data_IF_348139691471
#
_entry.id   IF_348139691471
#
_cell.length_a   1.000
_cell.length_b   1.000
_cell.length_c   1.000
_cell.angle_alpha   90.00
_cell.angle_beta   90.00
_cell.angle_gamma   90.00
#
_symmetry.space_group_name_H-M   'P 1'
#
loop_
_entity.id
_entity.type
_entity.pdbx_description
1 polymer ?
#
# COMPACT_ATOMS: atom_id res chain seq x y z
N UNK A 1 58.24 5.93 48.44
CA UNK A 1 59.26 5.53 47.73
C UNK A 1 58.89 5.73 46.35
N UNK A 2 59.73 7.01 45.86
CA UNK A 2 58.99 7.62 44.48
C UNK A 2 59.67 6.54 43.35
N UNK A 3 58.70 6.89 41.98
CA UNK A 3 59.51 6.89 40.51
C UNK A 3 58.44 7.20 39.79
N UNK A 4 58.64 8.28 39.10
CA UNK A 4 57.67 8.97 37.90
C UNK A 4 58.07 8.23 36.62
N UNK A 5 57.63 8.42 35.78
CA UNK A 5 57.32 7.87 34.17
C UNK A 5 56.65 8.05 33.40
N UNK A 6 56.64 9.54 32.81
CA UNK A 6 56.07 10.17 31.37
C UNK A 6 56.05 8.99 30.26
N UNK A 7 55.19 8.87 29.55
CA UNK A 7 54.97 8.90 27.83
C UNK A 7 53.71 8.63 27.21
N UNK A 8 52.17 9.49 27.66
CA UNK A 8 52.38 10.13 26.03
C UNK A 8 51.37 8.93 25.09
N UNK A 9 50.16 9.69 24.49
CA UNK A 9 49.69 9.08 23.33
C UNK A 9 49.24 7.78 23.27
N UNK A 10 47.36 7.28 23.56
CA UNK A 10 46.90 7.02 21.97
C UNK A 10 45.85 6.84 22.65
N UNK A 11 44.92 7.15 21.63
CA UNK A 11 43.20 7.48 21.86
C UNK A 11 42.22 6.14 22.12
N UNK A 12 41.72 5.46 23.04
CA UNK A 12 41.40 4.72 23.60
C UNK A 12 40.52 4.37 24.43
N UNK A 13 39.44 5.40 24.43
CA UNK A 13 38.23 5.37 25.61
C UNK A 13 37.74 4.20 25.57
N UNK A 14 38.16 2.89 26.38
CA UNK A 14 37.13 1.97 26.51
C UNK A 14 36.68 2.39 27.88
N UNK A 15 35.12 2.65 27.46
CA UNK A 15 34.30 2.79 28.49
C UNK A 15 33.26 1.24 28.89
N UNK A 16 33.81 0.72 30.23
CA UNK A 16 32.49 -0.37 30.24
C UNK A 16 31.07 -0.49 29.80
N UNK A 17 30.76 -1.48 29.49
CA UNK A 17 29.35 -2.28 29.49
C UNK A 17 28.42 -2.28 30.84
N UNK A 18 27.79 -1.35 30.81
CA UNK A 18 26.62 -1.82 32.08
C UNK A 18 25.28 -2.06 31.37
N UNK A 19 25.30 -3.58 31.91
CA UNK A 19 24.15 -4.04 31.71
C UNK A 19 22.54 -3.74 32.64
N UNK A 20 21.72 -3.04 32.01
CA UNK A 20 20.95 -2.23 32.02
C UNK A 20 19.50 -2.44 31.20
N UNK A 21 18.92 -3.42 31.26
CA UNK A 21 17.22 -3.52 31.19
C UNK A 21 16.97 -2.75 32.38
N UNK A 22 15.17 -2.16 31.85
CA UNK A 22 14.40 -1.84 30.95
C UNK A 22 14.23 -0.53 30.00
N UNK A 23 13.36 -0.97 28.81
CA UNK A 23 12.37 0.04 28.45
C UNK A 23 12.31 1.20 28.02
N UNK A 24 13.15 1.73 27.04
CA UNK A 24 13.39 3.37 26.70
C UNK A 24 12.58 3.37 25.61
N UNK A 25 11.80 3.77 25.03
CA UNK A 25 10.78 4.34 23.90
C UNK A 25 11.16 6.02 24.10
N UNK A 26 11.85 6.44 25.33
CA UNK A 26 11.73 8.03 25.02
C UNK A 26 13.20 8.69 24.18
N UNK A 27 13.78 7.80 24.01
CA UNK A 27 15.15 7.92 23.30
C UNK A 27 14.81 8.42 21.43
N UNK A 28 13.74 7.47 21.05
CA UNK A 28 13.20 8.45 19.76
C UNK A 28 12.64 9.42 19.52
N UNK A 29 12.23 10.26 21.05
CA UNK A 29 11.36 11.17 21.23
C UNK A 29 12.02 12.59 21.14
N UNK A 30 13.12 12.82 21.60
CA UNK A 30 14.36 13.68 21.72
C UNK A 30 15.09 13.58 20.43
N UNK A 31 14.77 12.73 19.66
CA UNK A 31 15.01 12.95 18.17
C UNK A 31 14.34 13.83 17.01
N UNK A 32 12.86 13.99 17.97
CA UNK A 32 11.98 15.02 17.02
C UNK A 32 11.73 15.94 17.72
N UNK A 33 12.45 16.64 18.95
CA UNK A 33 12.66 17.72 19.77
C UNK A 33 13.79 18.66 18.78
N UNK A 34 14.83 18.35 18.34
CA UNK A 34 15.58 19.16 17.62
C UNK A 34 15.22 19.33 16.26
N UNK A 35 13.84 19.24 15.69
CA UNK A 35 13.74 19.78 14.77
C UNK A 35 12.91 20.78 14.43
N UNK A 36 12.53 21.68 15.68
CA UNK A 36 12.38 23.24 15.76
C UNK A 36 13.13 23.84 15.40
N UNK A 37 12.60 24.76 13.78
CA UNK A 37 13.42 26.16 13.21
C UNK A 37 13.45 25.79 12.14
N UNK A 38 12.33 25.92 11.06
CA UNK A 38 12.61 26.54 9.83
C UNK A 38 11.06 27.08 9.75
N UNK A 39 10.54 28.02 9.70
CA UNK A 39 9.36 28.37 9.42
C UNK A 39 9.54 28.64 7.83
N UNK A 40 8.76 27.56 7.00
CA UNK A 40 8.46 27.63 6.01
C UNK A 40 7.50 28.63 5.70
N UNK A 41 7.40 29.36 4.28
CA UNK A 41 6.64 30.73 4.53
C UNK A 41 5.44 29.91 3.90
N UNK A 42 4.38 30.21 4.61
CA UNK A 42 2.71 29.89 4.12
C UNK A 42 2.33 30.37 2.28
N UNK A 43 2.88 30.02 1.46
CA UNK A 43 2.89 30.09 0.07
C UNK A 43 1.26 30.84 0.41
N UNK A 44 1.02 32.28 -0.30
CA UNK A 44 0.34 32.95 -0.63
C UNK A 44 -0.73 32.93 -1.88
N UNK A 45 -0.61 31.34 -2.30
CA UNK A 45 -1.38 31.02 -4.00
C UNK A 45 -2.60 30.26 -3.68
N UNK A 46 -2.78 29.66 -2.31
CA UNK A 46 -3.74 28.93 -2.06
C UNK A 46 -5.37 29.18 -1.00
N UNK A 47 -5.54 30.35 -1.16
CA UNK A 47 -6.53 31.26 -0.59
C UNK A 47 -8.04 31.11 -1.02
N UNK A 48 -8.13 30.91 -2.09
CA UNK A 48 -9.59 31.13 -2.92
C UNK A 48 -10.01 29.64 -2.79
N UNK A 49 -9.14 28.69 -2.45
CA UNK A 49 -9.20 27.43 -2.93
C UNK A 49 -9.57 26.46 -1.33
N UNK A 50 -9.72 27.23 -0.36
CA UNK A 50 -9.14 26.85 1.08
C UNK A 50 -10.73 26.72 1.40
N UNK A 51 -11.80 27.75 1.39
CA UNK A 51 -12.97 28.08 1.56
C UNK A 51 -13.86 26.69 1.21
N UNK A 52 -13.50 26.75 -0.39
CA UNK A 52 -14.23 25.65 -1.09
C UNK A 52 -13.64 24.47 -0.49
N UNK A 53 -12.72 24.16 -0.28
CA UNK A 53 -12.08 23.00 0.34
C UNK A 53 -12.54 22.05 1.79
N UNK A 54 -12.69 23.33 2.44
CA UNK A 54 -12.80 23.13 3.55
C UNK A 54 -15.02 22.94 3.88
N UNK A 55 -15.61 23.38 3.04
CA UNK A 55 -17.39 23.17 2.72
C UNK A 55 -17.42 21.98 2.42
N UNK A 56 -16.40 21.27 1.49
CA UNK A 56 -15.93 19.95 1.12
C UNK A 56 -16.13 18.86 2.30
N UNK A 57 -15.11 18.90 2.90
CA UNK A 57 -14.46 19.06 4.11
C UNK A 57 -15.46 18.80 5.01
N UNK A 58 -16.32 19.71 5.58
CA UNK A 58 -17.51 20.06 6.19
C UNK A 58 -18.63 19.05 5.92
N UNK A 59 -18.92 18.99 4.76
CA UNK A 59 -20.28 18.37 4.03
C UNK A 59 -19.83 16.52 4.25
N UNK A 60 -18.31 16.30 3.85
CA UNK A 60 -18.09 15.00 3.82
C UNK A 60 -18.56 14.27 5.57
N UNK A 61 -17.82 15.49 6.38
CA UNK A 61 -17.73 15.08 7.91
C UNK A 61 -19.07 15.38 8.23
N UNK A 62 -20.14 15.96 7.45
CA UNK A 62 -22.03 15.76 8.11
C UNK A 62 -22.40 14.51 7.87
N UNK A 63 -22.43 13.89 6.75
CA UNK A 63 -22.52 12.62 5.89
C UNK A 63 -22.37 11.31 6.82
N UNK A 64 -20.59 11.55 7.73
CA UNK A 64 -20.22 10.80 8.20
C UNK A 64 -20.85 10.91 9.88
N UNK A 65 -21.23 11.89 9.81
CA UNK A 65 -21.94 11.88 11.63
C UNK A 65 -23.11 11.02 11.33
N UNK A 66 -24.36 11.11 10.17
CA UNK A 66 -24.92 10.25 10.24
C UNK A 66 -24.86 8.53 10.13
N UNK A 67 -23.56 8.18 9.04
CA UNK A 67 -23.25 7.33 9.62
C UNK A 67 -22.69 6.68 11.02
N UNK A 68 -22.19 7.28 11.49
CA UNK A 68 -21.82 7.27 12.97
C UNK A 68 -23.06 6.97 14.13
N UNK A 69 -23.71 7.83 13.73
CA UNK A 69 -25.06 7.79 14.85
C UNK A 69 -25.80 6.05 14.13
N UNK A 70 -25.60 6.04 13.16
CA UNK A 70 -26.00 4.18 12.72
C UNK A 70 -25.21 3.06 13.40
N UNK A 71 -24.61 3.21 13.99
CA UNK A 71 -23.33 2.30 14.20
C UNK A 71 -24.01 2.07 15.90
N UNK A 72 -23.83 0.33 16.07
CA UNK A 72 -23.93 0.12 17.22
C UNK A 72 -22.82 0.17 18.05
N UNK A 73 -22.87 0.26 19.36
CA UNK A 73 -21.77 0.01 20.06
C UNK A 73 -20.69 -1.37 20.02
N UNK A 74 -21.51 -2.15 19.31
CA UNK A 74 -20.40 -3.57 19.24
C UNK A 74 -19.66 -3.34 17.76
N UNK A 75 -20.49 -2.24 16.70
CA UNK A 75 -19.59 -2.30 16.11
C UNK A 75 -18.19 -1.50 16.06
N UNK A 76 -18.34 -0.37 16.85
CA UNK A 76 -17.20 0.16 17.09
C UNK A 76 -16.17 -0.83 17.92
N UNK A 77 -16.58 -1.27 19.30
CA UNK A 77 -15.68 -2.17 19.82
C UNK A 77 -15.08 -3.26 19.46
N UNK A 78 -15.92 -4.12 18.23
CA UNK A 78 -15.45 -5.06 17.82
C UNK A 78 -14.90 -4.93 16.22
N UNK A 79 -14.57 -3.34 15.81
CA UNK A 79 -14.00 -3.10 14.43
C UNK A 79 -15.06 -3.00 13.32
N UNK A 80 -16.35 -3.99 13.58
CA UNK A 80 -17.06 -3.77 12.52
C UNK A 80 -17.60 -2.70 11.47
N UNK A 81 -17.18 -1.62 12.24
CA UNK A 81 -17.49 -0.17 11.78
C UNK A 81 -16.96 0.07 10.40
N UNK A 82 -16.22 -0.59 10.18
CA UNK A 82 -14.74 -0.49 8.87
C UNK A 82 -15.48 -1.54 7.58
N UNK A 83 -16.26 -2.52 8.25
CA UNK A 83 -16.68 -2.94 6.82
C UNK A 83 -17.88 -2.39 6.86
N UNK A 84 -18.30 -2.11 7.58
CA UNK A 84 -19.79 -1.19 7.06
C UNK A 84 -19.32 0.20 6.16
N UNK A 85 -18.20 0.71 6.73
CA UNK A 85 -17.54 2.24 5.97
C UNK A 85 -17.56 1.32 4.80
N UNK A 86 -16.77 0.30 4.49
CA UNK A 86 -16.23 -0.09 2.94
C UNK A 86 -17.62 -0.20 2.00
N UNK A 87 -19.04 -1.06 2.51
CA UNK A 87 -19.81 -1.16 1.66
C UNK A 87 -20.38 -0.23 1.60
N UNK A 88 -20.29 1.01 2.13
CA UNK A 88 -21.26 2.69 1.78
C UNK A 88 -20.25 3.39 1.10
N UNK A 89 -18.73 3.43 1.47
CA UNK A 89 -17.69 4.32 0.89
C UNK A 89 -17.57 3.65 -0.47
N UNK A 90 -17.36 2.53 -0.65
CA UNK A 90 -17.12 2.28 -2.10
C UNK A 90 -17.77 2.18 -2.67
N UNK A 91 -19.00 1.42 -2.47
CA UNK A 91 -20.11 1.06 -3.71
C UNK A 91 -20.73 2.03 -4.55
N UNK A 92 -20.80 3.41 -4.04
CA UNK A 92 -21.50 4.33 -4.44
C UNK A 92 -20.10 4.99 -4.82
N UNK A 93 -18.95 5.24 -4.66
CA UNK A 93 -18.00 5.80 -5.35
C UNK A 93 -17.02 5.45 -6.47
N UNK A 94 -16.87 3.72 -6.19
CA UNK A 94 -16.35 3.02 -7.44
C UNK A 94 -17.27 2.69 -8.37
N UNK A 95 -18.46 2.52 -8.43
CA UNK A 95 -19.50 2.46 -9.93
C UNK A 95 -19.15 3.71 -10.34
N UNK A 96 -18.92 4.97 -9.61
CA UNK A 96 -18.74 6.19 -10.70
C UNK A 96 -17.54 6.66 -11.28
N UNK A 97 -16.16 6.59 -10.63
CA UNK A 97 -14.92 6.73 -10.69
C UNK A 97 -14.38 5.56 -11.10
N UNK A 98 -14.16 5.85 -12.88
CA UNK A 98 -13.61 4.79 -14.03
C UNK A 98 -12.70 5.77 -14.49
N UNK A 99 -11.59 4.86 -15.31
CA UNK A 99 -10.35 5.66 -16.06
C UNK A 99 -11.19 6.74 -16.90
N UNK A 100 -12.43 6.53 -17.40
CA UNK A 100 -13.02 7.68 -18.09
C UNK A 100 -13.32 9.03 -17.98
N UNK A 101 -13.98 8.98 -16.36
CA UNK A 101 -14.10 10.17 -15.77
C UNK A 101 -12.65 10.61 -15.40
N UNK A 102 -11.40 10.53 -15.23
CA UNK A 102 -10.46 10.84 -14.83
C UNK A 102 -10.11 11.62 -16.17
N UNK A 103 -10.61 10.79 -17.59
CA UNK A 103 -9.67 11.18 -18.83
C UNK A 103 -10.87 12.29 -19.57
N UNK A 104 -11.81 12.26 -19.07
CA UNK A 104 -12.72 13.52 -19.28
C UNK A 104 -12.43 15.06 -18.37
N UNK A 105 -12.15 14.23 -17.18
CA UNK A 105 -11.76 15.69 -16.47
C UNK A 105 -10.38 16.63 -16.63
N UNK A 106 -9.20 15.28 -17.15
CA UNK A 106 -8.18 15.80 -17.00
C UNK A 106 -7.39 15.56 -18.81
N UNK A 107 -7.96 15.89 -19.29
CA UNK A 107 -7.46 15.34 -20.84
C UNK A 107 -6.26 15.76 -21.25
N UNK A 108 -5.54 15.00 -21.66
CA UNK A 108 -3.60 15.19 -22.11
C UNK A 108 -3.01 15.67 -21.38
N UNK A 109 -3.78 15.24 -19.51
CA UNK A 109 -2.34 15.20 -18.61
C UNK A 109 -1.71 14.06 -18.88
N UNK A 110 -0.69 13.61 -18.50
CA UNK A 110 0.03 11.99 -17.74
C UNK A 110 -0.78 11.66 -16.62
N UNK A 111 -1.03 10.53 -16.40
CA UNK A 111 -1.71 9.69 -15.03
C UNK A 111 -0.55 9.94 -13.76
N UNK A 112 0.72 10.28 -14.19
CA UNK A 112 1.72 10.55 -13.04
C UNK A 112 1.36 12.01 -12.35
N UNK A 113 1.11 12.80 -12.93
CA UNK A 113 0.58 14.52 -12.97
C UNK A 113 -0.97 14.64 -11.91
N UNK A 114 -2.01 13.51 -12.32
CA UNK A 114 -2.99 13.79 -11.86
C UNK A 114 -2.84 13.04 -10.64
N UNK A 115 -2.13 11.86 -10.73
CA UNK A 115 -1.82 11.55 -9.00
C UNK A 115 -1.54 11.72 -8.11
N UNK A 116 -0.26 12.49 -8.30
CA UNK A 116 0.06 13.54 -7.97
C UNK A 116 -0.73 14.84 -7.27
N UNK A 117 -1.27 15.62 -7.99
CA UNK A 117 -2.63 16.74 -7.27
C UNK A 117 -3.45 15.76 -6.48
N UNK A 118 -4.29 14.09 -6.82
CA UNK A 118 -5.03 13.61 -5.89
C UNK A 118 -4.53 13.59 -4.76
N UNK A 119 -3.34 13.16 -4.39
CA UNK A 119 -2.67 13.09 -3.52
C UNK A 119 -2.64 14.64 -2.43
N UNK A 120 -2.41 15.21 -2.95
CA UNK A 120 -2.13 16.60 -2.90
C UNK A 120 -3.35 17.43 -2.62
N UNK A 121 -4.34 17.15 -2.93
CA UNK A 121 -5.84 17.44 -2.63
C UNK A 121 -6.54 16.50 -1.43
N UNK A 122 -6.06 15.19 -1.32
CA UNK A 122 -6.40 14.30 -0.11
C UNK A 122 -5.56 14.87 1.02
N UNK A 123 -4.52 15.28 0.71
CA UNK A 123 -3.54 15.38 1.94
C UNK A 123 -4.22 16.96 2.40
N UNK A 124 -4.63 18.26 1.57
CA UNK A 124 -4.94 19.23 2.22
C UNK A 124 -6.60 18.99 3.00
N UNK A 125 -7.29 17.56 2.21
CA UNK A 125 -8.81 17.49 2.94
C UNK A 125 -8.51 16.93 4.44
N UNK A 126 -6.97 15.79 4.60
CA UNK A 126 -7.16 15.44 6.19
C UNK A 126 -6.14 16.66 6.99
N UNK A 127 -5.53 17.46 6.60
CA UNK A 127 -5.13 18.86 6.67
C UNK A 127 -5.96 19.29 7.81
N UNK A 128 -7.17 19.71 7.02
CA UNK A 128 -8.37 20.55 7.34
C UNK A 128 -9.25 19.91 7.99
N UNK A 129 -9.44 18.45 8.19
CA UNK A 129 -9.97 17.65 8.94
C UNK A 129 -9.56 17.74 9.99
N UNK A 130 -7.61 17.36 10.13
CA UNK A 130 -7.37 18.02 11.41
C UNK A 130 -7.35 19.02 12.44
N UNK A 131 -7.53 20.15 11.92
CA UNK A 131 -7.85 21.51 12.03
C UNK A 131 -9.21 21.43 12.32
N UNK A 132 -10.22 21.22 11.72
CA UNK A 132 -11.40 21.36 12.42
C UNK A 132 -12.20 20.26 13.56
N UNK A 133 -11.02 19.33 13.29
CA UNK A 133 -11.45 17.56 14.68
C UNK A 133 -10.19 18.61 16.21
N UNK A 134 -9.21 19.31 15.97
CA UNK A 134 -8.92 19.68 17.46
C UNK A 134 -10.13 21.06 17.80
N UNK A 135 -10.54 21.29 17.23
CA UNK A 135 -11.57 22.73 17.36
C UNK A 135 -12.72 21.84 17.90
N UNK A 136 -13.32 20.74 17.77
CA UNK A 136 -14.27 20.09 18.61
C UNK A 136 -13.88 19.18 19.76
N UNK A 137 -12.49 18.82 20.11
CA UNK A 137 -12.20 18.47 21.51
C UNK A 137 -12.15 19.00 22.63
N UNK A 138 -13.12 19.40 22.72
CA UNK A 138 -13.27 19.89 23.86
C UNK A 138 -12.50 19.04 25.44
N UNK A 139 -11.74 20.38 26.50
CA UNK A 139 -11.39 19.45 27.28
C UNK A 139 -11.81 18.37 28.23
N UNK A 140 -12.90 18.84 28.46
CA UNK A 140 -13.70 17.31 29.01
C UNK A 140 -13.67 15.87 28.29
N UNK A 141 -13.35 15.96 26.86
CA UNK A 141 -13.38 15.08 26.27
C UNK A 141 -12.21 14.45 25.94
N UNK A 142 -10.90 15.22 25.99
CA UNK A 142 -9.85 14.88 26.37
C UNK A 142 -9.66 13.83 27.17
N UNK A 143 -9.97 14.51 28.74
CA UNK A 143 -10.19 14.13 29.97
C UNK A 143 -10.29 12.70 30.21
N UNK A 144 -11.60 12.54 29.20
CA UNK A 144 -12.11 11.29 29.22
C UNK A 144 -11.98 10.44 28.70
N UNK A 145 -11.37 10.48 27.15
CA UNK A 145 -10.19 9.81 26.55
C UNK A 145 -9.23 9.45 27.44
N UNK A 146 -8.27 10.16 27.86
CA UNK A 146 -7.34 10.15 28.69
C UNK A 146 -7.05 9.06 29.76
N UNK A 147 -8.55 9.09 30.88
CA UNK A 147 -8.36 8.77 31.79
C UNK A 147 -9.34 7.07 31.26
N UNK A 148 -8.88 6.42 30.10
CA UNK A 148 -9.97 5.55 30.44
C UNK A 148 -11.42 5.17 30.83
N UNK A 149 -12.18 6.24 31.19
CA UNK A 149 -13.57 5.84 31.88
C UNK A 149 -13.07 6.99 32.89
N UNK A 150 -12.63 7.53 33.59
CA UNK A 150 -12.86 8.44 34.71
C UNK A 150 -13.55 9.63 35.35
N UNK A 151 -13.89 9.93 33.83
CA UNK A 151 -15.27 11.14 33.58
C UNK A 151 -16.06 10.87 33.37
N UNK A 152 -17.55 11.69 33.79
CA UNK A 152 -19.15 11.25 33.83
C UNK A 152 -19.28 10.50 32.86
N UNK A 153 -20.48 9.21 32.80
CA UNK A 153 -20.57 8.32 32.00
C UNK A 153 -21.48 9.22 30.57
N UNK A 154 -21.51 10.13 31.07
CA UNK A 154 -22.84 10.97 30.17
C UNK A 154 -21.88 12.09 28.83
N UNK A 155 -20.22 11.84 29.23
CA UNK A 155 -19.39 12.63 27.98
C UNK A 155 -18.41 11.65 27.05
N UNK A 156 -18.66 9.90 27.46
CA UNK A 156 -17.70 8.96 26.93
C UNK A 156 -18.52 8.97 25.42
N UNK A 157 -20.03 8.83 25.38
CA UNK A 157 -20.60 8.80 23.91
C UNK A 157 -20.53 9.47 23.05
N UNK A 158 -20.14 10.99 23.49
CA UNK A 158 -20.04 12.08 22.33
C UNK A 158 -18.33 12.09 22.26
N UNK A 159 -17.65 11.88 23.02
CA UNK A 159 -16.03 11.58 22.73
C UNK A 159 -15.89 10.38 21.64
N UNK A 160 -16.69 9.37 21.77
CA UNK A 160 -16.51 8.51 20.80
C UNK A 160 -16.92 8.39 19.32
N UNK A 161 -17.84 9.39 19.70
CA UNK A 161 -18.69 9.61 18.38
C UNK A 161 -17.85 10.44 17.40
N UNK A 162 -17.29 11.39 18.07
CA UNK A 162 -16.45 12.56 17.76
C UNK A 162 -15.10 11.40 16.94
N UNK A 163 -14.41 11.09 17.74
CA UNK A 163 -13.85 10.07 17.49
C UNK A 163 -13.85 9.60 16.39
N UNK A 164 -14.99 8.62 15.94
CA UNK A 164 -15.00 8.06 15.05
C UNK A 164 -15.60 8.50 13.95
N UNK A 165 -16.07 9.93 13.35
CA UNK A 165 -16.09 10.70 12.67
C UNK A 165 -14.88 11.17 11.97
N UNK A 166 -13.55 11.26 12.63
CA UNK A 166 -12.71 11.38 12.59
C UNK A 166 -11.63 10.49 11.85
N UNK A 167 -11.99 9.22 12.46
CA UNK A 167 -11.02 7.87 11.60
C UNK A 167 -11.93 7.28 10.50
N UNK A 168 -12.99 7.47 10.88
CA UNK A 168 -14.08 7.05 9.51
C UNK A 168 -13.90 8.48 8.36
N UNK A 169 -13.61 9.32 8.77
CA UNK A 169 -13.11 10.23 7.02
C UNK A 169 -12.15 10.11 7.07
N UNK A 170 -10.59 9.78 7.41
CA UNK A 170 -9.69 9.38 6.74
C UNK A 170 -9.54 8.06 6.36
N UNK A 171 -10.42 7.22 7.06
CA UNK A 171 -10.18 6.12 6.38
C UNK A 171 -10.96 5.86 5.11
N UNK A 172 -12.10 6.51 4.85
CA UNK A 172 -12.86 6.80 3.74
C UNK A 172 -11.57 7.84 2.41
N UNK A 173 -11.13 8.49 2.84
CA UNK A 173 -10.47 9.38 2.30
C UNK A 173 -8.75 8.94 1.49
N UNK A 174 -8.31 7.63 2.57
CA UNK A 174 -7.43 7.24 1.66
C UNK A 174 -7.39 5.65 1.05
N UNK A 175 -8.67 5.48 1.42
CA UNK A 175 -9.27 4.33 0.93
C UNK A 175 -9.22 4.66 -1.15
N UNK A 176 -10.35 6.02 -1.32
CA UNK A 176 -10.24 6.42 -2.00
C UNK A 176 -9.71 7.06 -2.89
N UNK A 177 -8.33 7.95 -2.27
CA UNK A 177 -7.18 8.07 -2.99
C UNK A 177 -6.27 6.71 -3.65
N UNK A 178 -6.63 5.82 -3.07
CA UNK A 178 -5.94 4.35 -2.94
C UNK A 178 -6.37 3.87 -4.74
N UNK A 179 -7.59 3.79 -4.68
CA UNK A 179 -8.88 3.16 -5.66
C UNK A 179 -8.21 4.09 -6.61
N UNK A 180 -8.31 5.38 -6.64
CA UNK A 180 -8.49 6.81 -7.94
C UNK A 180 -6.89 6.25 -8.27
N UNK A 181 -5.88 6.24 -7.43
CA UNK A 181 -4.43 5.93 -8.14
C UNK A 181 -4.85 4.45 -8.97
N UNK A 182 -5.00 3.74 -8.68
CA UNK A 182 -5.17 2.24 -9.43
C UNK A 182 -6.05 2.62 -10.46
N UNK A 183 -6.98 3.36 -10.68
CA UNK A 183 -8.04 3.80 -12.11
C UNK A 183 -6.86 4.40 -12.29
N UNK A 184 -6.24 5.60 -11.81
CA UNK A 184 -5.42 6.22 -13.01
C UNK A 184 -4.74 5.36 -13.71
N UNK A 185 -4.04 4.74 -13.03
CA UNK A 185 -2.59 3.47 -13.46
C UNK A 185 -3.13 2.59 -14.29
N UNK A 186 -4.20 2.60 -14.63
CA UNK A 186 -5.26 1.71 -15.23
C UNK A 186 -5.19 0.08 -14.43
N UNK A 187 -4.46 -0.31 -13.67
CA UNK A 187 -4.38 -0.76 -12.45
C UNK A 187 -5.68 -1.95 -12.18
N UNK A 188 -6.17 -3.13 -13.00
CA UNK A 188 -7.60 -3.81 -12.83
C UNK A 188 -7.65 -4.32 -11.17
N UNK A 189 -8.56 -3.67 -10.96
CA UNK A 189 -9.08 -4.30 -9.56
C UNK A 189 -10.34 -4.35 -9.44
N UNK A 190 -10.88 -5.91 -9.16
CA UNK A 190 -12.07 -6.33 -9.13
C UNK A 190 -12.47 -6.17 -7.39
N UNK A 191 -13.01 -5.27 -6.98
CA UNK A 191 -13.44 -4.59 -5.54
C UNK A 191 -14.71 -6.30 -5.15
N UNK A 192 -15.38 -7.06 -5.98
CA UNK A 192 -16.16 -8.02 -5.14
C UNK A 192 -14.87 -9.15 -5.45
N UNK A 193 -13.98 -8.92 -5.55
CA UNK A 193 -12.87 -9.89 -5.34
C UNK A 193 -12.03 -9.54 -3.80
N UNK A 194 -12.53 -10.91 -3.10
CA UNK A 194 -11.82 -10.31 -1.46
C UNK A 194 -9.88 -10.10 -1.43
N UNK A 195 -9.17 -10.71 -2.39
CA UNK A 195 -7.79 -10.28 -2.59
C UNK A 195 -7.81 -9.12 -3.00
N UNK A 196 -8.42 -8.66 -4.27
CA UNK A 196 -8.18 -6.81 -4.39
C UNK A 196 -8.51 -5.82 -3.78
N UNK A 197 -9.80 -6.34 -3.20
CA UNK A 197 -10.30 -5.44 -2.21
C UNK A 197 -9.28 -5.83 -0.86
N UNK A 198 -8.93 -6.56 -0.56
CA UNK A 198 -7.87 -6.57 0.57
C UNK A 198 -6.50 -5.57 0.07
N UNK A 199 -5.71 -5.73 -1.04
CA UNK A 199 -5.00 -5.34 -1.63
C UNK A 199 -4.88 -4.00 -1.29
N UNK A 200 -6.08 -3.27 -2.21
CA UNK A 200 -6.80 -1.67 -1.85
C UNK A 200 -6.10 -1.55 -0.06
N UNK A 201 -7.37 -1.92 0.77
CA UNK A 201 -7.18 -1.60 2.27
C UNK A 201 -5.56 -1.50 2.48
N UNK A 202 -4.73 -2.62 2.01
CA UNK A 202 -3.24 -2.91 2.47
C UNK A 202 -2.51 -1.53 2.02
N UNK A 203 -2.82 -1.00 0.81
CA UNK A 203 -1.80 -0.14 0.14
C UNK A 203 -2.91 1.49 0.55
N UNK A 204 -3.80 1.33 0.95
CA UNK A 204 -4.35 2.66 1.43
C UNK A 204 -3.95 2.75 2.84
N UNK A 205 -3.76 1.93 3.43
CA UNK A 205 -3.47 1.55 4.86
C UNK A 205 -1.95 1.68 5.47
N UNK A 206 -1.11 1.36 4.27
CA UNK A 206 0.54 1.07 4.46
C UNK A 206 0.74 0.28 5.18
N UNK A 207 -0.07 -1.14 5.29
CA UNK A 207 0.43 -2.73 5.90
C UNK A 207 0.86 -3.21 4.88
N UNK A 208 2.31 -3.12 5.82
CA UNK A 208 2.92 -4.09 5.16
C UNK A 208 2.53 -5.52 5.15
N UNK A 209 2.53 -6.15 4.06
CA UNK A 209 2.53 -7.91 3.93
C UNK A 209 3.56 -8.92 3.92
N UNK A 210 3.93 -9.37 4.60
CA UNK A 210 4.91 -11.00 4.20
C UNK A 210 5.92 -10.59 4.24
N UNK A 211 6.43 -9.55 4.00
CA UNK A 211 8.54 -9.28 3.21
C UNK A 211 9.24 -8.81 4.43
N UNK A 212 9.62 -9.91 4.80
CA UNK A 212 11.05 -9.86 5.94
C UNK A 212 12.50 -9.55 4.91
N UNK A 213 12.37 -8.73 4.54
CA UNK A 213 13.92 -8.63 4.29
C UNK A 213 14.26 -7.09 3.69
N UNK A 214 15.29 -6.35 4.47
CA UNK A 214 16.39 -6.07 5.00
C UNK A 214 17.01 -5.09 5.12
N UNK A 215 18.02 -5.61 6.55
CA UNK A 215 18.32 -4.37 7.49
C UNK A 215 17.41 -3.02 7.33
N UNK A 216 16.76 -2.75 9.21
CA UNK A 216 17.06 -1.43 9.73
C UNK A 216 15.65 -0.54 9.63
N UNK A 217 14.52 -1.00 9.27
CA UNK A 217 13.26 0.10 9.59
C UNK A 217 12.35 -1.13 10.27
N UNK A 218 11.90 -0.88 11.90
CA UNK A 218 11.30 -0.84 12.35
C UNK A 218 10.34 -1.77 12.79
N UNK A 219 10.32 -2.46 13.48
CA UNK A 219 9.29 -3.89 13.99
C UNK A 219 7.97 -2.88 14.41
N UNK A 220 6.65 -2.85 13.58
CA UNK A 220 5.64 -2.86 13.75
C UNK A 220 4.77 -3.57 13.50
N UNK A 221 4.79 -4.88 13.10
CA UNK A 221 4.12 -6.13 12.94
C UNK A 221 3.47 -6.25 14.11
N UNK A 222 2.27 -6.74 14.91
CA UNK A 222 1.75 -7.58 16.14
C UNK A 222 1.81 -8.91 14.77
N UNK A 223 1.86 -9.51 15.80
CA UNK A 223 2.52 -10.81 15.86
C UNK A 223 1.25 -12.12 16.03
N UNK A 224 0.20 -11.58 15.65
CA UNK A 224 -1.37 -11.77 15.77
C UNK A 224 -1.55 -11.97 14.10
N UNK A 225 -0.64 -11.77 13.34
CA UNK A 225 -1.24 -11.80 12.06
C UNK A 225 -1.47 -13.42 11.68
N UNK A 226 -0.37 -14.22 12.10
CA UNK A 226 0.15 -15.61 11.75
C UNK A 226 -1.25 -16.67 11.86
N UNK A 227 -2.33 -16.60 12.95
CA UNK A 227 -2.81 -17.34 12.89
C UNK A 227 -4.64 -16.96 12.48
N UNK A 228 -4.88 -15.89 11.85
CA UNK A 228 -5.86 -15.65 11.00
C UNK A 228 -5.47 -15.59 9.65
N UNK A 229 -4.50 -15.52 8.75
CA UNK A 229 -4.48 -16.47 7.52
C UNK A 229 -4.79 -18.05 7.06
N UNK A 230 -4.55 -18.11 8.54
CA UNK A 230 -4.52 -19.78 7.85
C UNK A 230 -5.90 -20.35 7.92
N UNK A 231 -6.79 -18.96 8.55
CA UNK A 231 -8.59 -19.64 8.56
C UNK A 231 -9.34 -18.98 7.46
N UNK A 232 -8.64 -18.80 6.59
CA UNK A 232 -9.03 -17.32 5.63
C UNK A 232 -9.25 -18.64 4.32
N UNK A 233 -8.14 -19.33 4.04
CA UNK A 233 -8.00 -20.46 2.98
C UNK A 233 -8.78 -21.90 2.99
N UNK A 234 -9.95 -21.52 3.48
CA UNK A 234 -11.78 -22.37 3.25
C UNK A 234 -12.63 -22.42 3.69
N UNK A 235 -13.22 -21.86 2.59
CA UNK A 235 -14.79 -21.77 2.95
C UNK A 235 -15.24 -20.39 1.89
N UNK A 236 -15.87 -20.42 0.64
CA UNK A 236 -16.68 -19.46 0.06
C UNK A 236 -17.35 -18.61 0.51
N UNK A 237 -17.68 -17.06 0.01
CA UNK A 237 -17.76 -16.32 -0.34
C UNK A 237 -18.12 -15.58 1.27
N UNK A 238 -18.14 -16.07 2.75
CA UNK A 238 -18.40 -15.58 3.69
C UNK A 238 -17.46 -15.23 4.75
N UNK A 239 -15.99 -15.27 3.82
CA UNK A 239 -15.06 -15.22 4.75
C UNK A 239 -13.78 -13.92 4.57
N UNK A 240 -14.02 -13.06 3.59
CA UNK A 240 -13.45 -11.76 3.12
C UNK A 240 -14.16 -10.70 4.36
N UNK A 241 -15.03 -10.64 4.60
CA UNK A 241 -15.77 -9.82 5.66
C UNK A 241 -15.06 -10.23 7.28
N UNK A 242 -14.50 -11.23 7.77
CA UNK A 242 -13.88 -11.84 9.08
C UNK A 242 -12.51 -10.90 9.44
N UNK A 243 -11.95 -10.52 8.15
CA UNK A 243 -10.09 -9.90 8.60
C UNK A 243 -10.26 -8.16 8.42
N UNK A 244 -11.95 -7.99 8.37
CA UNK A 244 -12.23 -6.81 8.10
C UNK A 244 -12.12 -5.83 9.22
N UNK A 245 -12.62 -6.35 10.90
CA UNK A 245 -13.22 -5.96 11.85
C UNK A 245 -11.96 -5.50 12.67
N UNK A 246 -11.04 -6.20 12.22
CA UNK A 246 -9.27 -6.12 12.77
C UNK A 246 -8.42 -4.81 12.41
N UNK A 247 -8.70 -4.61 11.09
CA UNK A 247 -8.15 -3.65 10.52
C UNK A 247 -9.05 -1.94 11.33
N UNK A 248 -10.05 -2.48 11.32
CA UNK A 248 -11.32 -1.43 12.17
C UNK A 248 -10.63 -0.93 13.02
N UNK A 249 -10.45 -2.20 14.34
CA UNK A 249 -9.50 -1.77 15.81
C UNK A 249 -8.60 -1.49 15.63
N UNK A 250 -7.55 -1.62 14.82
CA UNK A 250 -6.26 -1.13 14.09
C UNK A 250 -6.01 0.40 14.19
N UNK A 251 -7.45 0.67 13.17
CA UNK A 251 -7.29 2.24 12.77
C UNK A 251 -7.91 2.86 14.09
N UNK A 252 -9.04 2.63 14.30
CA UNK A 252 -9.04 2.98 16.39
C UNK A 252 -7.71 2.98 17.15
N UNK A 253 -7.38 2.38 17.31
CA UNK A 253 -6.24 2.34 18.39
C UNK A 253 -4.98 3.28 17.89
N UNK A 254 -4.73 3.54 16.77
CA UNK A 254 -3.85 4.08 15.94
C UNK A 254 -4.11 5.71 16.12
N UNK A 255 -5.90 6.17 16.04
CA UNK A 255 -5.68 7.35 16.22
C UNK A 255 -6.13 7.68 17.86
N UNK A 256 -6.40 6.68 18.43
CA UNK A 256 -6.63 7.05 20.05
C UNK A 256 -5.63 7.44 20.70
N UNK A 257 -3.98 7.37 19.99
CA UNK A 257 -2.78 7.56 20.26
C UNK A 257 -2.46 9.29 20.34
N UNK A 258 -3.31 9.80 19.25
CA UNK A 258 -3.22 10.88 18.77
C UNK A 258 -3.71 11.68 19.75
N UNK A 259 -4.84 11.91 20.90
CA UNK A 259 -5.64 12.24 21.57
C UNK A 259 -4.98 11.67 23.34
N UNK A 260 -4.84 10.41 23.42
CA UNK A 260 -3.95 10.13 24.73
C UNK A 260 -2.74 10.96 25.44
N UNK A 261 -2.33 11.88 24.62
CA UNK A 261 -1.07 12.72 24.82
C UNK A 261 -1.54 14.30 25.56
N UNK A 262 -1.85 15.00 26.36
CA UNK A 262 -2.48 15.75 27.19
C UNK A 262 -1.71 17.11 26.39
N UNK A 263 -0.41 17.22 25.75
CA UNK A 263 0.01 18.38 25.25
C UNK A 263 0.34 18.16 24.27
N UNK A 264 -0.69 17.85 22.85
CA UNK A 264 -0.92 17.97 21.71
C UNK A 264 -1.68 19.03 21.23
N UNK A 265 -1.33 20.29 20.52
CA UNK A 265 -1.92 21.22 20.31
C UNK A 265 -2.32 20.90 18.70
N UNK A 266 -3.77 21.88 18.47
CA UNK A 266 -4.07 21.87 17.65
C UNK A 266 -3.06 21.78 16.07
N UNK A 267 -2.12 22.85 15.80
CA UNK A 267 -1.16 22.44 14.73
C UNK A 267 -0.31 21.19 14.12
N UNK A 268 -0.13 19.96 15.00
CA UNK A 268 0.36 18.77 15.21
C UNK A 268 -0.67 17.63 14.37
N UNK A 269 -2.16 17.86 15.01
CA UNK A 269 -3.01 17.04 14.23
C UNK A 269 -2.70 17.57 12.69
N UNK A 270 -2.90 18.59 12.47
CA UNK A 270 -3.20 18.92 11.15
C UNK A 270 -1.98 18.40 10.20
N UNK A 271 -0.50 18.64 10.48
CA UNK A 271 0.57 17.80 10.29
C UNK A 271 0.70 16.57 10.05
N UNK A 272 -0.21 16.10 11.02
CA UNK A 272 0.09 14.36 11.25
C UNK A 272 -0.86 14.14 10.03
N UNK A 273 -1.95 14.29 10.10
CA UNK A 273 -3.07 14.18 8.83
C UNK A 273 -2.46 13.80 7.40
N UNK A 274 -1.67 15.35 7.58
CA UNK A 274 -1.54 16.02 5.78
C UNK A 274 -0.24 14.79 5.95
N UNK A 275 0.82 14.47 6.63
CA UNK A 275 1.56 13.65 6.70
C UNK A 275 1.01 12.28 5.96
N UNK A 276 0.55 11.59 6.89
CA UNK A 276 0.27 10.27 6.80
C UNK A 276 -0.40 10.11 5.58
N UNK A 277 -1.37 10.94 5.38
CA UNK A 277 -2.36 10.59 3.91
C UNK A 277 -1.61 11.20 3.05
N UNK A 278 -0.38 11.53 3.03
CA UNK A 278 0.44 12.00 1.50
C UNK A 278 1.43 10.69 1.60
N UNK A 279 2.04 10.19 2.63
CA UNK A 279 2.95 8.85 2.56
C UNK A 279 1.76 8.02 2.31
N UNK A 280 0.55 7.66 2.50
CA UNK A 280 -0.32 6.80 2.35
C UNK A 280 -0.21 7.06 0.39
N UNK A 281 -0.80 8.23 0.01
CA UNK A 281 -0.65 8.02 -1.47
C UNK A 281 0.66 7.73 -1.97
N UNK A 282 1.40 8.40 -1.57
CA UNK A 282 2.97 7.98 -2.14
C UNK A 282 3.40 6.72 -2.42
N UNK A 283 2.71 6.07 -1.39
CA UNK A 283 2.86 4.08 -1.23
C UNK A 283 2.16 3.97 -2.16
N UNK A 284 0.57 4.08 -2.72
CA UNK A 284 -0.33 4.02 -3.54
C UNK A 284 0.43 4.06 -4.77
N UNK A 285 1.30 5.11 -4.74
CA UNK A 285 1.65 5.36 -6.01
C UNK A 285 2.83 4.41 -6.80
N UNK A 286 3.21 4.43 -5.32
CA UNK A 286 4.53 3.39 -6.01
C UNK A 286 4.15 1.82 -6.51
N UNK A 287 3.29 1.60 -5.38
CA UNK A 287 2.97 0.18 -5.80
C UNK A 287 1.58 0.42 -7.33
N UNK A 288 0.96 0.80 -7.23
CA UNK A 288 -0.04 0.62 -8.60
C UNK A 288 0.96 1.44 -9.98
N UNK A 289 1.93 2.05 -9.86
CA UNK A 289 2.42 2.40 -10.81
C UNK A 289 4.05 1.49 -11.13
N UNK A 290 4.37 0.91 -10.12
CA UNK A 290 5.05 -0.91 -10.65
C UNK A 290 4.09 -1.82 -11.52
N UNK A 291 3.07 -1.73 -10.71
CA UNK A 291 2.25 -2.87 -11.66
C UNK A 291 1.27 -2.62 -12.78
N UNK A 292 1.34 -1.44 -12.61
CA UNK A 292 1.18 -0.57 -14.58
C UNK A 292 1.91 -1.02 -15.40
N UNK A 293 3.26 -0.66 -14.65
CA UNK A 293 4.39 -0.81 -15.80
C UNK A 293 4.70 -2.07 -16.14
N UNK A 294 4.56 -2.82 -15.35
CA UNK A 294 4.28 -4.47 -15.14
C UNK A 294 3.25 -5.23 -16.55
N UNK A 295 2.10 -4.88 -16.21
CA UNK A 295 0.94 -4.59 -17.33
C UNK A 295 1.53 -4.46 -18.61
N UNK A 296 2.18 -3.31 -18.66
CA UNK A 296 2.72 -2.56 -19.93
C UNK A 296 3.84 -3.69 -20.56
N UNK A 297 4.97 -3.77 -19.81
CA UNK A 297 5.94 -4.94 -20.30
C UNK A 297 4.60 -6.09 -20.81
N UNK A 298 3.67 -6.76 -20.43
CA UNK A 298 2.74 -7.51 -21.12
C UNK A 298 2.32 -7.50 -21.68
N UNK A 299 1.57 -6.35 -21.86
CA UNK A 299 1.20 -5.91 -23.42
C UNK A 299 1.95 -5.27 -24.81
N UNK A 300 3.08 -4.85 -24.29
CA UNK A 300 4.44 -4.94 -25.41
C UNK A 300 4.74 -6.00 -25.72
N UNK A 301 5.00 -7.11 -24.66
CA UNK A 301 5.36 -8.32 -25.15
C UNK A 301 4.32 -8.92 -26.19
N UNK A 302 2.60 -9.06 -25.48
CA UNK A 302 1.93 -9.92 -26.83
C UNK A 302 1.92 -9.01 -28.09
N UNK A 303 1.72 -8.03 -27.92
CA UNK A 303 1.74 -6.95 -29.40
C UNK A 303 2.71 -7.60 -30.32
N UNK A 304 4.13 -7.85 -29.69
CA UNK A 304 5.24 -7.74 -30.50
C UNK A 304 5.69 -9.32 -30.80
N UNK A 305 4.80 -10.05 -30.26
CA UNK A 305 5.15 -11.49 -30.03
C UNK A 305 4.87 -11.93 -31.63
N UNK A 306 5.46 -12.96 -32.36
CA UNK A 306 5.33 -13.59 -33.34
C UNK A 306 4.54 -15.05 -33.56
N UNK A 307 5.07 -15.33 -32.25
CA UNK A 307 5.18 -16.99 -31.11
C UNK A 307 4.07 -17.02 -29.84
N UNK A 308 3.16 -16.61 -29.99
CA UNK A 308 2.28 -16.11 -28.68
C UNK A 308 2.74 -17.54 -27.49
N UNK A 309 2.30 -18.50 -28.36
CA UNK A 309 1.99 -19.66 -27.64
C UNK A 309 3.65 -20.55 -26.76
N UNK A 310 4.69 -20.43 -27.71
CA UNK A 310 5.84 -20.10 -27.33
C UNK A 310 6.61 -19.52 -26.39
N UNK A 311 5.81 -17.83 -26.03
CA UNK A 311 6.08 -16.87 -25.48
C UNK A 311 5.55 -17.22 -24.12
N UNK A 312 4.56 -18.09 -24.58
CA UNK A 312 4.00 -18.20 -22.64
C UNK A 312 5.07 -19.32 -21.86
N UNK A 313 5.32 -19.77 -22.53
CA UNK A 313 6.19 -21.37 -22.39
C UNK A 313 8.00 -20.66 -21.73
N UNK A 314 8.21 -20.16 -22.29
CA UNK A 314 9.70 -19.19 -22.19
C UNK A 314 9.25 -18.14 -21.39
N UNK A 315 8.58 -17.51 -21.14
CA UNK A 315 8.34 -16.98 -20.14
C UNK A 315 8.16 -17.29 -18.57
N UNK A 316 7.68 -18.51 -18.39
CA UNK A 316 6.87 -19.18 -17.36
C UNK A 316 8.26 -20.45 -17.06
N UNK A 317 9.46 -20.79 -17.93
CA UNK A 317 10.67 -21.01 -17.74
C UNK A 317 11.58 -20.01 -17.34
N UNK A 318 11.61 -19.19 -17.40
CA UNK A 318 12.34 -18.19 -16.83
C UNK A 318 12.30 -17.62 -15.74
N UNK A 319 10.63 -17.19 -15.49
CA UNK A 319 9.80 -17.41 -13.80
C UNK A 319 10.41 -18.13 -12.99
N UNK A 320 10.68 -19.76 -13.59
CA UNK A 320 10.80 -20.54 -12.54
C UNK A 320 12.06 -20.88 -12.15
N UNK A 321 12.67 -20.56 -12.85
CA UNK A 321 14.19 -20.43 -12.75
C UNK A 321 14.66 -20.73 -11.54
N UNK A 322 14.87 -19.67 -10.95
CA UNK A 322 15.41 -19.33 -10.13
C UNK A 322 13.93 -20.09 -8.31
N UNK A 323 13.23 -20.93 -8.52
CA UNK A 323 12.12 -21.38 -7.86
C UNK A 323 11.61 -20.23 -6.82
N UNK A 324 11.30 -19.35 -7.37
CA UNK A 324 11.31 -18.30 -6.25
C UNK A 324 9.91 -17.47 -7.19
N UNK A 325 8.64 -17.23 -7.18
CA UNK A 325 7.54 -16.43 -7.61
C UNK A 325 7.20 -15.16 -7.28
N UNK A 326 8.06 -13.87 -7.73
CA UNK A 326 7.79 -13.05 -6.89
C UNK A 326 6.09 -12.51 -7.77
N UNK A 327 5.12 -11.76 -6.79
CA UNK A 327 4.13 -11.26 -7.42
C UNK A 327 4.11 -10.53 -8.44
N UNK A 328 4.86 -9.60 -8.47
CA UNK A 328 5.28 -8.72 -9.95
C UNK A 328 5.40 -9.86 -11.23
N UNK A 329 5.86 -11.03 -11.22
CA UNK A 329 5.99 -12.12 -12.47
C UNK A 329 4.70 -12.68 -12.38
N UNK A 330 4.16 -13.32 -11.22
CA UNK A 330 2.74 -13.84 -11.05
C UNK A 330 1.75 -12.87 -11.90
N UNK A 331 2.00 -11.63 -11.61
CA UNK A 331 1.04 -10.46 -11.89
C UNK A 331 1.11 -10.56 -13.58
N UNK A 332 2.63 -10.02 -14.20
CA UNK A 332 2.99 -10.01 -15.67
C UNK A 332 2.38 -11.36 -16.18
N UNK A 333 2.57 -12.96 -16.06
CA UNK A 333 2.01 -13.94 -16.35
C UNK A 333 0.75 -14.26 -16.46
N UNK A 334 0.02 -13.77 -15.17
CA UNK A 334 -1.59 -13.55 -15.26
C UNK A 334 -2.06 -12.82 -16.33
N UNK A 335 -1.36 -11.56 -16.76
CA UNK A 335 -1.78 -10.54 -17.57
C UNK A 335 -1.36 -11.26 -19.18
N UNK A 336 -0.33 -11.56 -19.07
CA UNK A 336 0.14 -12.32 -20.44
C UNK A 336 -0.59 -13.52 -20.90
N UNK A 337 -1.26 -14.35 -20.32
CA UNK A 337 -2.01 -15.47 -20.70
C UNK A 337 -3.36 -14.91 -20.91
N UNK A 338 -3.86 -13.99 -20.23
CA UNK A 338 -4.91 -13.04 -20.58
C UNK A 338 -4.86 -12.22 -21.91
N UNK A 339 -4.06 -11.55 -22.44
CA UNK A 339 -3.60 -10.94 -23.72
C UNK A 339 -3.57 -11.90 -24.79
N UNK A 340 -3.04 -13.07 -24.23
CA UNK A 340 -2.65 -14.33 -25.05
C UNK A 340 -3.60 -14.71 -26.05
N UNK A 341 -4.72 -14.69 -24.93
CA UNK A 341 -6.02 -15.56 -24.76
C UNK A 341 -7.33 -14.59 -25.63
N UNK A 342 -6.98 -12.86 -25.31
CA UNK A 342 -7.92 -12.20 -26.09
C UNK A 342 -7.48 -11.79 -27.22
N UNK A 343 -5.91 -11.38 -27.27
CA UNK A 343 -5.77 -11.51 -28.43
C UNK A 343 -5.91 -12.03 -30.24
N UNK A 344 -4.95 -13.65 -29.24
CA UNK A 344 -4.39 -14.15 -30.74
C UNK A 344 -4.69 -15.42 -30.36
N UNK A 345 -6.13 -15.90 -29.51
CA UNK A 345 -7.04 -16.87 -29.44
C UNK A 345 -6.24 -18.23 -29.02
N UNK A 346 -5.39 -17.94 -28.62
CA UNK A 346 -4.74 -19.38 -28.46
C UNK A 346 -4.69 -19.40 -26.77
N UNK A 347 -5.40 -20.68 -26.24
CA UNK A 347 -5.75 -20.94 -25.02
C UNK A 347 -4.90 -22.68 -24.66
N UNK A 348 -3.85 -22.14 -24.02
CA UNK A 348 -2.51 -22.97 -23.86
C UNK A 348 -3.20 -24.34 -22.75
N UNK A 349 -4.25 -25.28 -22.91
CA UNK A 349 -4.67 -26.00 -22.11
C UNK A 349 -3.48 -27.25 -21.06
N UNK A 350 -2.05 -27.23 -21.97
CA UNK A 350 -1.55 -27.87 -21.76
C UNK A 350 -0.13 -26.81 -20.41
N UNK A 351 -0.18 -25.75 -20.50
CA UNK A 351 0.22 -25.12 -19.88
C UNK A 351 -0.19 -24.84 -18.68
N UNK A 352 -1.43 -24.50 -18.09
CA UNK A 352 -2.41 -24.75 -17.65
C UNK A 352 -2.38 -25.70 -16.54
N UNK A 353 -2.07 -26.51 -16.58
CA UNK A 353 -1.85 -27.96 -15.96
C UNK A 353 -0.15 -28.49 -15.71
N UNK A 354 0.53 -27.68 -16.04
CA UNK A 354 1.91 -27.62 -16.01
C UNK A 354 2.53 -27.43 -14.09
N UNK A 355 2.48 -28.62 -13.61
CA UNK A 355 2.82 -27.94 -11.85
C UNK A 355 4.52 -27.70 -11.90
N UNK A 356 5.25 -28.81 -12.52
CA UNK A 356 6.39 -28.02 -12.55
C UNK A 356 7.29 -28.12 -14.35
N UNK A 357 7.60 -27.17 -14.37
CA UNK A 357 8.24 -26.78 -16.35
C UNK A 357 9.11 -27.65 -16.42
N UNK A 358 9.49 -28.91 -17.47
CA UNK A 358 10.09 -29.42 -18.04
C UNK A 358 11.21 -28.83 -19.16
N UNK A 359 12.66 -28.47 -18.81
CA UNK A 359 13.46 -27.62 -19.09
C UNK A 359 12.98 -28.58 -21.00
N UNK A 360 13.18 -29.45 -21.12
CA UNK A 360 13.77 -30.30 -22.51
C UNK A 360 12.55 -30.06 -22.96
N UNK A 361 11.45 -29.94 -22.27
CA UNK A 361 10.33 -29.84 -23.46
C UNK A 361 9.48 -28.66 -24.01
N UNK A 362 10.18 -27.49 -23.18
CA UNK A 362 10.38 -26.27 -23.33
C UNK A 362 11.47 -25.80 -24.62
N UNK A 363 12.46 -26.66 -24.48
CA UNK A 363 13.92 -27.06 -25.97
C UNK A 363 13.47 -27.37 -27.11
N UNK A 364 12.73 -28.50 -26.78
CA UNK A 364 11.59 -29.36 -27.94
C UNK A 364 10.70 -28.67 -28.81
N UNK A 365 10.20 -27.85 -28.15
CA UNK A 365 9.11 -26.27 -28.71
C UNK A 365 9.89 -25.46 -29.61
N UNK A 366 10.93 -24.97 -28.58
CA UNK A 366 11.95 -24.23 -29.30
C UNK A 366 12.26 -24.67 -30.53
N UNK A 367 12.67 -25.63 -30.55
CA UNK A 367 13.47 -26.22 -31.52
C UNK A 367 12.62 -26.40 -32.83
N UNK A 368 11.10 -26.92 -32.92
CA UNK A 368 10.49 -26.70 -33.86
C UNK A 368 9.90 -26.02 -33.92
N UNK A 369 10.04 -24.82 -33.54
CA UNK A 369 9.32 -23.72 -34.28
C UNK A 369 10.20 -22.84 -35.27
N UNK A 370 9.75 -22.81 -36.61
CA UNK A 370 10.54 -21.77 -37.70
C UNK A 370 10.36 -20.89 -37.72
N UNK A 371 11.67 -20.52 -37.80
CA UNK A 371 11.94 -18.53 -38.14
C UNK A 371 12.44 -17.86 -37.24
N UNK A 372 12.24 -16.75 -37.09
CA UNK A 372 13.18 -15.33 -36.36
C UNK A 372 12.71 -15.62 -35.06
N UNK A 373 13.25 -16.05 -34.32
CA UNK A 373 13.04 -16.51 -32.84
C UNK A 373 13.48 -14.75 -31.90
N UNK A 374 13.76 -14.21 -32.52
CA UNK A 374 14.59 -12.97 -31.73
C UNK A 374 13.23 -12.13 -30.46
N UNK A 375 11.52 -12.24 -30.93
CA UNK A 375 10.89 -12.19 -30.75
C UNK A 375 11.14 -12.74 -29.23
N UNK A 376 11.23 -14.28 -29.00
CA UNK A 376 11.45 -15.14 -27.74
C UNK A 376 12.29 -14.34 -26.86
N UNK A 377 13.34 -14.33 -27.66
CA UNK A 377 14.80 -13.62 -26.69
C UNK A 377 14.60 -12.45 -26.03
N UNK A 378 14.05 -11.31 -26.49
CA UNK A 378 13.52 -9.93 -25.84
C UNK A 378 12.26 -10.30 -24.67
N UNK A 379 11.25 -11.45 -25.01
CA UNK A 379 10.78 -12.10 -23.95
C UNK A 379 11.70 -12.41 -22.99
N UNK A 380 12.24 -13.54 -23.31
CA UNK A 380 12.90 -14.07 -21.68
C UNK A 380 13.77 -12.95 -21.04
N UNK A 381 14.37 -12.26 -21.84
CA UNK A 381 15.02 -10.68 -21.29
C UNK A 381 14.21 -9.83 -20.51
N UNK A 382 12.93 -9.45 -20.81
CA UNK A 382 12.02 -8.66 -20.48
C UNK A 382 11.36 -9.43 -19.08
N UNK A 383 11.04 -10.80 -19.13
CA UNK A 383 10.14 -11.57 -17.96
C UNK A 383 11.50 -11.18 -16.83
N UNK A 384 12.85 -11.61 -17.32
CA UNK A 384 13.63 -11.81 -16.13
C UNK A 384 13.93 -10.13 -15.64
N UNK A 385 13.58 -9.19 -16.23
CA UNK A 385 13.83 -7.66 -15.48
C UNK A 385 12.83 -7.36 -14.70
N UNK A 386 11.88 -7.58 -14.63
CA UNK A 386 10.34 -7.22 -14.33
C UNK A 386 10.69 -7.16 -12.76
N UNK A 387 11.20 -8.17 -11.78
CA UNK A 387 10.97 -8.21 -10.32
C UNK A 387 12.13 -7.42 -10.15
N UNK A 388 13.30 -7.24 -10.71
CA UNK A 388 14.50 -6.16 -10.50
C UNK A 388 15.67 -6.74 -11.80
N UNK A 389 16.70 -7.37 -10.98
CA UNK A 389 17.85 -7.34 -11.64
C UNK A 389 17.97 -9.14 -12.06
N UNK A 390 18.59 -9.43 -13.15
CA UNK A 390 18.51 -10.68 -13.38
C UNK A 390 19.68 -11.30 -12.64
N UNK A 391 19.24 -12.32 -11.82
CA UNK A 391 19.66 -13.41 -11.57
C UNK A 391 20.51 -14.63 -12.11
N UNK A 392 21.34 -15.24 -11.68
CA UNK A 392 22.12 -16.13 -11.98
C UNK A 392 21.34 -17.33 -12.76
N UNK A 393 20.68 -17.70 -12.21
CA UNK A 393 19.72 -19.03 -13.09
C UNK A 393 18.85 -18.34 -13.80
N UNK A 394 18.43 -17.52 -13.92
CA UNK A 394 17.33 -16.53 -15.28
C UNK A 394 18.58 -16.37 -16.50
N UNK A 395 19.82 -15.80 -15.92
CA UNK A 395 20.65 -15.75 -17.11
C UNK A 395 21.28 -16.57 -17.56
N UNK A 396 21.10 -18.12 -16.73
CA UNK A 396 21.67 -19.00 -17.66
C UNK A 396 20.44 -19.44 -18.27
N UNK A 397 19.48 -19.53 -18.07
CA UNK A 397 18.35 -19.97 -19.19
C UNK A 397 18.32 -19.29 -20.31
N UNK A 398 18.46 -17.58 -20.08
CA UNK A 398 18.54 -17.00 -21.52
C UNK A 398 19.88 -16.98 -22.23
N UNK A 399 20.94 -17.04 -21.95
CA UNK A 399 21.76 -17.59 -22.23
C UNK A 399 21.89 -18.97 -23.22
N UNK A 400 21.49 -19.72 -22.54
CA UNK A 400 21.26 -20.77 -23.14
C UNK A 400 19.71 -20.93 -24.23
N UNK A 401 19.08 -19.95 -24.15
CA UNK A 401 17.97 -19.69 -25.35
C UNK A 401 18.47 -18.80 -26.36
N UNK A 402 20.08 -18.07 -26.21
CA UNK A 402 20.60 -17.22 -27.14
C UNK A 402 21.23 -18.32 -27.78
N UNK A 403 22.06 -19.16 -27.56
CA UNK A 403 22.77 -19.89 -28.18
C UNK A 403 21.91 -21.06 -29.28
N UNK A 404 20.19 -21.30 -28.41
CA UNK A 404 19.48 -22.04 -29.14
C UNK A 404 19.01 -21.30 -30.49
N UNK A 405 18.40 -19.95 -30.54
CA UNK A 405 18.20 -19.04 -31.01
C UNK A 405 19.16 -18.79 -32.33
N UNK A 406 20.33 -18.58 -32.30
CA UNK A 406 21.22 -18.29 -32.69
C UNK A 406 21.62 -20.00 -34.02
N UNK A 407 20.94 -21.31 -34.00
CA UNK A 407 21.46 -22.33 -33.91
C UNK A 407 20.33 -22.63 -35.00
N UNK A 408 19.41 -22.00 -34.73
CA UNK A 408 17.59 -22.05 -35.71
C UNK A 408 18.00 -21.46 -36.92
#
# INVERSE_FOLDING_TARGET
MTREGLVSTESGTVQLIAVTKPGNLATHWTALEGLAMTEAPIDAVDAENDDADRQAVEHERAKLRNFVKGLSPDDIKSGGWFTKLLAQALSSYTAKVDWQYFQQRYEGVPADAIVDQRIKVAARYAALEGGLSAGAYTATVVATLGTFGGASPATVPAAIATLMVDVTFISQLQLRLAHDVAVLYRVPLDLSDPEDMWKLIRVAFTIKGGEVAREGVLKFAPVMARPVIKRFYSGAVLSAAKGLPFVGKFLLQRNVIKIGIPMVGVPLAVVLNRYTTLLAGRHAQAVFRNEARVIEVADGLSKRSQHPQLMLWVAWLVITADRKIADDETLLFRHLVRLVRDQHQVVDEQLAHVIDIDRDEVWQRLDAEPGDLSDILDTANRVAAVDGAINALEQAVISELQDRCLRA
#
